data_IF_126348836998
#
_entry.id   IF_126348836998
#
_cell.length_a   1.000
_cell.length_b   1.000
_cell.length_c   1.000
_cell.angle_alpha   90.00
_cell.angle_beta   90.00
_cell.angle_gamma   90.00
#
_symmetry.space_group_name_H-M   'P 1'
#
loop_
_entity.id
_entity.type
_entity.pdbx_description
1 polymer ?
#
# COMPACT_ATOMS: atom_id res chain seq x y z
N UNK A 1 -24.07 14.42 1.11
CA UNK A 1 -24.50 13.34 1.56
C UNK A 1 -23.43 12.49 1.47
N UNK A 2 -23.27 11.53 2.72
CA UNK A 2 -21.77 10.94 3.03
C UNK A 2 -22.19 9.65 1.83
N UNK A 3 -21.87 8.66 1.24
CA UNK A 3 -21.57 8.05 0.90
C UNK A 3 -20.44 6.71 0.93
N UNK A 4 -20.49 5.49 1.47
CA UNK A 4 -19.74 3.92 1.33
C UNK A 4 -20.00 3.85 0.19
N UNK A 5 -18.37 3.60 -0.57
CA UNK A 5 -18.73 3.07 -1.76
C UNK A 5 -17.41 2.14 -1.85
N UNK A 6 -16.96 0.98 -2.15
CA UNK A 6 -15.81 0.19 -2.83
C UNK A 6 -14.75 0.06 -1.35
N UNK A 7 -15.04 0.68 -0.06
CA UNK A 7 -14.42 0.63 1.09
C UNK A 7 -13.74 1.86 1.71
N UNK A 8 -14.23 3.05 0.39
CA UNK A 8 -14.00 4.21 0.99
C UNK A 8 -15.03 5.35 1.59
N UNK A 9 -15.26 6.04 2.12
CA UNK A 9 -15.83 7.09 2.92
C UNK A 9 -16.07 8.12 2.25
N UNK A 10 -17.21 8.76 0.75
CA UNK A 10 -16.72 10.16 0.11
C UNK A 10 -17.96 10.91 0.87
N UNK A 11 -17.16 12.20 1.91
CA UNK A 11 -17.56 13.07 2.35
C UNK A 11 -17.07 14.73 1.76
N UNK A 12 -18.44 15.21 1.23
CA UNK A 12 -17.80 16.94 0.81
C UNK A 12 -16.34 16.87 -0.55
N UNK A 13 -16.82 15.53 -1.28
CA UNK A 13 -15.48 15.62 -2.39
C UNK A 13 -14.60 14.70 -1.46
N UNK A 14 -14.05 15.15 -0.80
CA UNK A 14 -13.12 14.14 -0.20
C UNK A 14 -13.03 12.62 -0.04
N UNK A 15 -12.50 11.77 -0.25
CA UNK A 15 -12.40 10.41 -0.61
C UNK A 15 -11.43 10.09 0.52
N UNK A 16 -12.10 9.34 1.58
CA UNK A 16 -10.83 8.76 3.02
C UNK A 16 -11.68 7.20 2.74
N UNK A 17 -10.15 6.51 2.89
CA UNK A 17 -10.55 5.39 3.47
C UNK A 17 -11.37 4.77 4.51
N UNK A 18 -11.86 3.73 4.37
CA UNK A 18 -13.53 3.54 5.28
C UNK A 18 -12.53 3.08 7.16
N UNK A 19 -13.52 3.05 7.94
CA UNK A 19 -12.46 2.99 9.21
C UNK A 19 -12.26 1.13 9.45
N UNK A 20 -13.29 0.82 8.72
CA UNK A 20 -13.51 -1.07 8.99
C UNK A 20 -12.29 -1.62 7.81
N UNK A 21 -11.89 -0.99 7.17
CA UNK A 21 -10.84 -1.44 6.12
C UNK A 21 -9.58 -1.28 6.97
N UNK A 22 -9.51 -0.43 7.26
CA UNK A 22 -8.18 0.31 8.21
C UNK A 22 -7.90 -0.44 8.93
N UNK A 23 -9.05 -0.62 10.08
CA UNK A 23 -9.23 -1.79 11.35
C UNK A 23 -9.10 -2.84 10.78
N UNK A 24 -9.02 -3.49 9.35
CA UNK A 24 -8.89 -5.00 8.96
C UNK A 24 -7.28 -5.08 8.80
N UNK A 25 -6.24 -4.01 8.55
CA UNK A 25 -5.14 -4.08 8.16
C UNK A 25 -4.22 -3.68 9.47
N UNK A 26 -4.65 -3.29 10.20
CA UNK A 26 -4.15 -2.81 11.31
C UNK A 26 -4.57 -4.30 12.80
N UNK A 27 -5.23 -4.76 12.20
CA UNK A 27 -5.14 -6.09 13.48
C UNK A 27 -4.87 -7.17 12.35
N UNK A 28 -4.11 -6.87 11.61
CA UNK A 28 -3.38 -8.44 10.54
C UNK A 28 -2.20 -8.83 12.04
N UNK A 29 -2.02 -9.72 11.95
CA UNK A 29 -1.04 -10.04 13.04
C UNK A 29 0.86 -9.95 12.32
N UNK A 30 1.40 -10.20 13.13
CA UNK A 30 2.81 -9.71 12.64
C UNK A 30 3.22 -10.63 11.27
N UNK A 31 3.56 -10.50 10.11
CA UNK A 31 4.16 -11.44 9.22
C UNK A 31 5.36 -12.28 9.78
N UNK A 32 5.12 -13.52 9.65
CA UNK A 32 6.56 -14.00 10.55
C UNK A 32 7.21 -14.94 8.79
N UNK A 33 6.10 -15.12 8.02
CA UNK A 33 6.88 -15.35 6.37
C UNK A 33 7.20 -14.65 5.58
N UNK A 34 8.04 -14.57 4.62
CA UNK A 34 7.95 -14.01 3.48
C UNK A 34 6.75 -13.46 2.67
N UNK A 35 5.65 -14.37 2.56
CA UNK A 35 4.42 -14.73 1.74
C UNK A 35 3.45 -13.76 2.36
N UNK A 36 3.52 -13.84 3.94
CA UNK A 36 2.40 -13.06 4.77
C UNK A 36 2.92 -11.50 4.36
N UNK A 37 4.04 -11.11 4.67
CA UNK A 37 4.60 -10.19 4.52
C UNK A 37 4.34 -9.25 3.26
N UNK A 38 4.31 -10.20 1.99
CA UNK A 38 4.30 -9.86 0.66
C UNK A 38 2.45 -9.73 0.67
N UNK A 39 1.54 -10.86 1.41
CA UNK A 39 0.61 -10.15 1.30
C UNK A 39 -0.25 -9.05 2.06
N UNK A 40 0.58 -8.64 3.41
CA UNK A 40 0.67 -7.53 4.06
C UNK A 40 0.98 -6.51 3.00
N UNK A 41 2.35 -6.19 2.08
CA UNK A 41 2.54 -4.62 1.32
C UNK A 41 1.43 -5.11 0.31
N UNK A 42 1.09 -5.58 -0.49
CA UNK A 42 0.24 -5.88 -1.50
C UNK A 42 -1.43 -4.64 -0.96
N UNK A 43 -1.91 -5.60 0.63
CA UNK A 43 -3.12 -4.88 0.68
C UNK A 43 -3.08 -3.68 1.50
N UNK A 44 -1.97 -3.11 1.61
CA UNK A 44 -1.36 -1.56 2.02
C UNK A 44 -1.33 -1.30 1.12
N UNK A 45 -0.77 -1.34 -0.19
CA UNK A 45 -1.03 -0.84 -1.37
C UNK A 45 -1.61 -0.14 -1.59
N UNK A 46 -3.41 -0.57 -1.63
CA UNK A 46 -4.22 -0.11 -1.94
C UNK A 46 -4.58 1.22 -0.93
N UNK A 47 -3.69 1.72 0.12
CA UNK A 47 -3.84 2.76 0.25
C UNK A 47 -2.64 4.04 0.42
N UNK A 48 -1.88 3.56 -0.67
CA UNK A 48 -0.70 4.35 -0.68
C UNK A 48 -1.44 5.66 -0.97
N UNK A 49 -2.28 6.03 -1.48
CA UNK A 49 -2.59 7.51 -1.30
C UNK A 49 -2.67 8.51 -0.09
N UNK A 50 -3.00 7.69 0.40
CA UNK A 50 -2.99 8.14 2.32
C UNK A 50 -2.02 8.43 2.64
N UNK A 51 -0.63 7.91 2.46
CA UNK A 51 0.35 7.19 3.05
C UNK A 51 1.49 8.13 2.19
N UNK A 52 1.93 8.93 2.58
CA UNK A 52 3.18 9.76 2.21
C UNK A 52 4.54 8.34 2.43
N UNK A 53 5.12 8.60 1.25
CA UNK A 53 6.75 8.08 0.74
C UNK A 53 6.39 6.79 1.40
N UNK A 54 4.85 5.73 0.92
CA UNK A 54 4.57 4.39 1.16
C UNK A 54 5.81 3.81 0.27
N UNK A 55 6.52 4.08 -0.49
CA UNK A 55 7.41 3.31 -1.46
C UNK A 55 8.80 2.95 -1.00
N UNK A 56 8.94 4.03 0.22
CA UNK A 56 10.09 4.17 1.03
C UNK A 56 9.90 3.25 2.35
N UNK A 57 8.80 3.37 3.00
CA UNK A 57 8.19 2.74 4.31
C UNK A 57 8.07 0.88 3.45
N UNK A 58 7.87 0.72 2.74
CA UNK A 58 7.70 -0.82 1.98
C UNK A 58 8.47 -1.30 1.45
N UNK A 59 9.76 -0.46 1.00
CA UNK A 59 11.25 -1.29 0.57
C UNK A 59 11.77 -2.45 0.92
N UNK A 60 11.82 -1.99 2.63
CA UNK A 60 12.63 -3.15 3.51
C UNK A 60 11.89 -4.34 3.02
N UNK A 61 10.25 -4.19 3.30
CA UNK A 61 9.52 -5.62 3.33
C UNK A 61 9.94 -6.06 1.66
N UNK A 62 9.84 -5.33 0.35
CA UNK A 62 9.81 -5.84 -0.71
C UNK A 62 11.10 -6.74 -0.80
N UNK A 63 12.19 -6.32 -0.13
CA UNK A 63 13.46 -7.55 -0.49
C UNK A 63 13.07 -8.66 -0.21
N UNK A 64 12.16 -8.77 0.79
CA UNK A 64 11.98 -10.39 1.08
C UNK A 64 10.48 -10.85 0.61
N UNK A 65 9.93 -9.91 -0.28
CA UNK A 65 9.12 -11.17 -1.30
C UNK A 65 9.43 -11.28 -2.24
N UNK A 66 8.69 -12.62 -2.44
CA UNK A 66 9.56 -13.52 -3.86
C UNK A 66 9.08 -12.88 -5.02
N UNK A 67 9.70 -12.27 -5.88
CA UNK A 67 9.60 -11.64 -6.80
C UNK A 67 8.87 -12.15 -7.76
N UNK A 68 7.63 -12.04 -7.49
CA UNK A 68 6.77 -12.54 -9.59
C UNK A 68 7.22 -11.57 -10.06
N UNK A 69 7.55 -11.61 -11.39
CA UNK A 69 8.72 -11.31 -12.47
C UNK A 69 8.34 -9.99 -13.14
N UNK A 70 7.93 -8.64 -12.58
CA UNK A 70 7.37 -7.59 -13.16
C UNK A 70 7.62 -6.71 -12.62
N UNK A 71 8.87 -6.40 -11.77
CA UNK A 71 9.46 -5.07 -11.76
C UNK A 71 11.05 -4.51 -11.60
N UNK A 72 11.55 -5.11 -12.51
CA UNK A 72 12.66 -4.55 -12.95
C UNK A 72 12.26 -3.40 -13.94
N UNK A 73 12.64 -2.62 -13.84
CA UNK A 73 12.64 -1.39 -14.83
C UNK A 73 12.06 -0.10 -14.06
N UNK A 74 12.17 0.75 -13.83
CA UNK A 74 12.76 2.11 -13.59
C UNK A 74 12.96 3.17 -12.70
N UNK A 75 14.70 3.87 -12.59
CA UNK A 75 15.08 4.47 -13.88
C UNK A 75 16.07 4.74 -13.71
N UNK A 76 16.85 4.83 -14.92
CA UNK A 76 18.44 5.78 -15.25
C UNK A 76 18.38 6.90 -15.06
N UNK A 77 19.29 7.26 -13.64
CA UNK A 77 19.73 8.63 -13.64
C UNK A 77 19.70 9.31 -15.46
N UNK A 78 18.84 10.79 -15.27
CA UNK A 78 19.55 11.89 -16.13
C UNK A 78 19.66 13.10 -15.45
N UNK A 79 20.71 12.99 -15.10
CA UNK A 79 21.47 14.68 -14.54
C UNK A 79 20.70 15.68 -15.84
N UNK A 80 20.20 16.33 -15.58
CA UNK A 80 19.90 17.73 -16.36
C UNK A 80 20.90 18.56 -15.59
N UNK A 81 22.13 19.21 -16.14
CA UNK A 81 22.48 20.44 -16.05
C UNK A 81 23.34 20.68 -16.96
#
# INVERSE_FOLDING_TARGET
>A
TQTDYLGHNIKHGEIRPSPTNINGLLNTRLPQTPDEACKFVKAAEYYRKFIPKFSQIAEPLRKFVPTTRTQQKKGQKTIIT
#
